data_IF_048061647998
#
_entry.id   IF_048061647998
#
_cell.length_a   1.000
_cell.length_b   1.000
_cell.length_c   1.000
_cell.angle_alpha   90.00
_cell.angle_beta   90.00
_cell.angle_gamma   90.00
#
_symmetry.space_group_name_H-M   'P 1'
#
loop_
_entity.id
_entity.type
_entity.pdbx_description
1 polymer ?
#
# COMPACT_ATOMS: atom_id res chain seq x y z
N UNK A 1 26.16 15.23 -7.53
CA UNK A 1 25.42 14.56 -8.84
C UNK A 1 25.91 13.96 -9.84
N UNK A 2 25.83 12.62 -9.77
CA UNK A 2 26.66 11.92 -10.61
C UNK A 2 25.34 11.68 -11.62
N UNK A 3 26.01 12.33 -12.78
CA UNK A 3 24.57 11.90 -14.08
C UNK A 3 24.50 10.19 -14.31
N UNK A 4 22.94 9.56 -14.13
CA UNK A 4 22.68 8.75 -14.05
C UNK A 4 23.66 7.66 -15.62
N UNK A 5 24.59 6.79 -15.49
CA UNK A 5 25.08 6.14 -16.57
C UNK A 5 24.41 5.38 -17.30
N UNK A 6 24.40 5.61 -18.60
CA UNK A 6 23.74 4.68 -19.79
C UNK A 6 23.75 3.85 -19.99
N UNK A 7 23.47 2.24 -20.04
CA UNK A 7 23.38 1.40 -20.22
C UNK A 7 24.50 0.81 -21.91
N UNK A 8 25.18 -0.22 -21.17
CA UNK A 8 26.39 -0.32 -22.27
C UNK A 8 25.61 -0.83 -24.03
N UNK A 9 24.63 -1.19 -24.08
CA UNK A 9 24.06 -1.74 -25.37
C UNK A 9 23.30 -0.44 -25.93
N UNK A 10 23.52 0.93 -25.36
CA UNK A 10 22.99 1.83 -25.84
C UNK A 10 24.18 2.23 -26.55
N UNK A 11 25.69 2.41 -25.76
CA UNK A 11 26.90 2.77 -26.22
C UNK A 11 27.38 2.97 -28.05
N UNK A 12 26.96 1.78 -28.11
CA UNK A 12 27.24 0.92 -29.83
C UNK A 12 26.62 1.79 -30.83
N UNK A 13 25.45 2.94 -30.81
CA UNK A 13 24.90 3.94 -31.85
C UNK A 13 25.28 5.14 -32.09
N UNK A 14 26.78 5.19 -31.52
CA UNK A 14 27.23 6.50 -31.39
C UNK A 14 28.09 6.42 -32.55
N UNK A 15 27.22 6.40 -33.85
CA UNK A 15 28.42 6.26 -35.09
C UNK A 15 27.32 6.99 -36.48
N UNK A 16 26.27 7.95 -36.04
CA UNK A 16 25.60 8.60 -37.73
C UNK A 16 25.48 10.15 -37.67
N UNK A 17 26.42 11.11 -37.98
CA UNK A 17 25.71 12.26 -37.13
C UNK A 17 24.87 13.15 -38.41
N UNK A 18 23.63 13.28 -38.08
CA UNK A 18 22.60 14.36 -38.36
C UNK A 18 22.20 14.78 -37.18
N UNK A 19 21.92 16.08 -37.60
CA UNK A 19 21.57 17.09 -36.39
C UNK A 19 19.97 17.42 -36.27
N UNK A 20 19.07 16.30 -36.27
CA UNK A 20 17.73 17.07 -36.75
C UNK A 20 17.12 15.93 -35.70
N UNK A 21 16.81 16.21 -34.16
CA UNK A 21 16.53 15.13 -33.51
C UNK A 21 15.07 14.81 -33.69
N UNK A 22 14.96 13.48 -34.38
CA UNK A 22 14.05 13.19 -34.73
C UNK A 22 12.84 12.91 -33.87
N UNK A 23 11.92 12.99 -33.90
CA UNK A 23 10.54 12.95 -32.77
C UNK A 23 10.70 11.38 -32.70
N UNK A 24 10.67 10.86 -31.19
CA UNK A 24 10.79 9.40 -30.89
C UNK A 24 9.22 9.03 -31.11
N UNK A 25 9.04 7.70 -31.68
CA UNK A 25 7.95 7.10 -31.90
C UNK A 25 7.88 6.34 -30.29
N UNK A 26 6.64 6.03 -30.31
CA UNK A 26 6.11 5.55 -29.34
C UNK A 26 6.65 3.94 -28.47
N UNK A 27 7.09 2.94 -29.70
CA UNK A 27 7.76 1.99 -29.52
C UNK A 27 9.33 2.17 -28.94
N UNK A 28 9.86 3.42 -29.88
CA UNK A 28 10.94 3.69 -29.75
C UNK A 28 11.23 4.45 -28.22
N UNK A 29 10.49 5.22 -27.47
CA UNK A 29 10.33 5.41 -26.21
C UNK A 29 9.84 4.13 -25.22
N UNK A 30 9.48 2.68 -25.66
CA UNK A 30 8.87 1.71 -25.25
C UNK A 30 10.17 0.58 -24.62
N UNK A 31 11.13 0.77 -26.15
CA UNK A 31 12.15 -0.07 -26.07
C UNK A 31 13.05 0.67 -25.35
N UNK A 32 13.29 1.91 -25.53
CA UNK A 32 14.43 2.77 -24.29
C UNK A 32 14.26 2.49 -22.79
N UNK A 33 13.31 2.84 -22.46
CA UNK A 33 12.28 2.62 -21.23
C UNK A 33 13.03 0.75 -20.79
N UNK A 34 12.21 -0.16 -21.62
CA UNK A 34 12.41 -1.55 -21.24
C UNK A 34 13.59 -2.32 -20.92
N UNK A 35 14.72 -1.19 -22.07
CA UNK A 35 16.07 -1.49 -21.82
C UNK A 35 16.43 -0.87 -20.16
N UNK A 36 16.43 0.00 -19.57
CA UNK A 36 16.68 1.12 -18.65
C UNK A 36 16.56 0.64 -17.37
N UNK A 37 14.18 0.84 -17.42
CA UNK A 37 13.69 0.42 -15.88
C UNK A 37 13.01 -0.72 -16.31
N UNK A 38 12.51 -1.29 -14.45
CA UNK A 38 11.32 -2.11 -15.26
C UNK A 38 9.67 -1.34 -14.55
N UNK A 39 9.24 -0.63 -14.94
CA UNK A 39 7.27 -0.07 -14.09
C UNK A 39 6.77 -0.84 -13.90
N UNK A 40 5.96 -0.60 -12.63
CA UNK A 40 4.43 -1.45 -12.61
C UNK A 40 3.78 -0.41 -11.74
N UNK A 41 2.41 -0.85 -11.27
CA UNK A 41 1.25 0.17 -11.04
C UNK A 41 0.72 -0.10 -9.52
N UNK A 42 0.91 0.20 -8.43
CA UNK A 42 0.84 -0.32 -7.13
C UNK A 42 -0.66 -0.34 -7.20
N UNK A 43 -1.83 -1.21 -7.06
CA UNK A 43 -2.86 -1.63 -7.06
C UNK A 43 -3.55 -0.61 -5.41
N UNK A 44 -2.97 -0.82 -4.54
CA UNK A 44 -3.06 -0.67 -3.26
C UNK A 44 -2.88 1.05 -3.22
N UNK A 45 -1.16 1.55 -3.30
CA UNK A 45 -1.14 3.04 -3.16
C UNK A 45 -1.41 3.96 -4.28
N UNK A 46 -2.19 3.23 -5.66
CA UNK A 46 -2.06 3.84 -6.87
C UNK A 46 -1.24 4.64 -7.10
N UNK A 47 0.20 4.20 -7.10
CA UNK A 47 1.48 4.59 -7.39
C UNK A 47 1.99 4.09 -8.71
N UNK A 48 2.89 4.67 -9.61
CA UNK A 48 4.09 3.60 -10.13
C UNK A 48 5.30 3.74 -9.48
N UNK A 49 5.75 2.22 -9.33
CA UNK A 49 6.79 2.34 -9.16
C UNK A 49 7.58 1.92 -10.10
N UNK A 50 9.09 1.95 -9.89
CA UNK A 50 10.56 1.94 -10.54
C UNK A 50 11.44 0.49 -10.13
N UNK A 51 11.52 -0.10 -11.05
CA UNK A 51 12.81 -0.77 -10.53
C UNK A 51 14.37 -0.95 -11.74
N UNK A 52 15.53 -0.08 -11.62
CA UNK A 52 16.30 0.10 -12.23
C UNK A 52 17.06 -1.29 -12.81
N UNK A 53 17.06 -1.77 -14.16
CA UNK A 53 18.03 -2.80 -14.48
C UNK A 53 18.95 -3.29 -14.38
N UNK A 54 19.54 -4.13 -13.52
CA UNK A 54 20.94 -4.76 -12.94
C UNK A 54 21.95 -4.20 -14.17
N UNK A 55 21.73 -4.69 -15.40
CA UNK A 55 22.97 -4.78 -16.50
C UNK A 55 23.11 -3.50 -17.58
N UNK A 56 22.38 -2.30 -17.10
CA UNK A 56 22.84 -1.09 -17.24
C UNK A 56 23.73 0.00 -16.87
N UNK A 57 23.92 -0.63 -15.48
CA UNK A 57 24.92 -0.34 -14.82
C UNK A 57 26.25 -1.15 -14.11
N UNK A 58 27.15 -0.99 -14.84
CA UNK A 58 28.11 -1.94 -14.52
C UNK A 58 29.29 -1.54 -13.82
N UNK A 59 29.37 -0.39 -13.46
CA UNK A 59 30.44 0.22 -12.58
C UNK A 59 29.85 0.25 -10.77
N UNK A 60 28.94 -0.49 -10.01
CA UNK A 60 28.57 -0.37 -8.97
C UNK A 60 27.30 -1.76 -8.56
N UNK A 61 28.45 -2.89 -8.51
CA UNK A 61 27.05 -3.58 -8.31
C UNK A 61 26.44 -4.08 -6.85
N UNK A 62 26.67 -3.25 -6.20
CA UNK A 62 26.09 -3.11 -4.67
C UNK A 62 24.52 -2.45 -4.67
N UNK A 63 23.45 -3.20 -4.33
CA UNK A 63 22.32 -2.97 -3.28
C UNK A 63 21.33 -2.24 -3.87
N UNK A 64 21.48 -1.28 -5.23
CA UNK A 64 20.60 -0.27 -5.58
C UNK A 64 19.58 -1.38 -6.50
N UNK A 65 19.96 -1.78 -7.39
CA UNK A 65 19.92 -2.07 -8.34
C UNK A 65 18.68 -3.04 -9.05
N UNK A 66 18.29 -3.63 -7.60
CA UNK A 66 17.53 -4.31 -7.40
C UNK A 66 16.15 -4.28 -6.33
N UNK A 67 16.32 -3.19 -5.90
CA UNK A 67 14.85 -2.98 -5.37
C UNK A 67 13.55 -2.05 -6.01
N UNK A 68 12.31 -2.01 -5.68
CA UNK A 68 10.94 -1.38 -6.53
C UNK A 68 10.91 -0.37 -5.69
N UNK A 69 11.18 0.98 -5.82
CA UNK A 69 10.91 2.25 -5.47
C UNK A 69 9.74 2.85 -6.05
N UNK A 70 8.72 3.88 -5.23
CA UNK A 70 8.26 4.78 -6.39
C UNK A 70 8.89 5.86 -6.87
N UNK A 71 8.40 5.66 -8.12
CA UNK A 71 8.52 6.64 -9.18
C UNK A 71 8.61 8.14 -8.63
N UNK A 72 9.50 8.98 -8.77
CA UNK A 72 9.49 10.37 -7.75
C UNK A 72 9.74 11.36 -9.03
N UNK A 73 9.45 12.73 -9.39
CA UNK A 73 9.80 12.99 -10.14
C UNK A 73 11.36 13.45 -10.64
N UNK A 74 12.36 13.53 -9.54
CA UNK A 74 13.49 12.97 -9.87
C UNK A 74 14.04 12.05 -11.01
N UNK A 75 13.23 10.70 -10.45
CA UNK A 75 13.71 9.34 -11.33
C UNK A 75 13.34 9.99 -12.89
N UNK A 76 11.68 10.25 -12.59
CA UNK A 76 11.17 10.66 -14.04
C UNK A 76 11.91 11.77 -14.82
N UNK A 77 12.38 13.19 -14.32
CA UNK A 77 12.78 13.81 -15.18
C UNK A 77 14.29 13.06 -15.39
N UNK A 78 14.99 12.86 -14.87
CA UNK A 78 16.30 11.59 -14.77
C UNK A 78 16.17 10.58 -16.25
N UNK A 79 15.25 10.11 -16.30
CA UNK A 79 14.59 9.05 -17.35
C UNK A 79 14.26 10.09 -18.63
N UNK A 80 13.58 11.17 -18.61
CA UNK A 80 13.90 12.36 -19.72
C UNK A 80 15.26 12.71 -20.35
N UNK A 81 16.42 12.83 -18.90
CA UNK A 81 17.22 13.51 -19.70
C UNK A 81 18.72 12.20 -20.11
N UNK A 82 17.62 11.11 -19.59
CA UNK A 82 18.38 9.97 -20.53
C UNK A 82 18.24 9.79 -22.05
N UNK A 83 16.62 10.16 -22.18
CA UNK A 83 16.35 10.01 -23.86
C UNK A 83 16.88 10.88 -24.57
N UNK A 84 17.25 12.57 -23.82
CA UNK A 84 17.79 13.33 -24.80
C UNK A 84 19.04 13.40 -25.10
N UNK A 85 19.95 12.52 -23.97
CA UNK A 85 21.12 12.16 -24.44
C UNK A 85 21.26 11.17 -25.36
N UNK A 86 20.12 10.12 -25.57
CA UNK A 86 20.21 9.08 -26.84
C UNK A 86 19.99 9.91 -27.97
N UNK A 87 19.12 11.47 -28.28
CA UNK A 87 18.86 11.87 -29.31
C UNK A 87 17.38 11.72 -29.84
N UNK A 88 16.73 11.13 -28.56
CA UNK A 88 15.48 10.92 -28.58
C UNK A 88 14.75 12.41 -28.22
N UNK A 89 14.43 13.05 -29.02
CA UNK A 89 12.99 14.33 -29.08
C UNK A 89 11.94 13.87 -28.65
N UNK A 90 11.79 13.66 -27.25
CA UNK A 90 10.76 13.07 -26.47
C UNK A 90 10.17 14.27 -25.20
N UNK A 91 9.04 14.87 -25.24
CA UNK A 91 8.64 16.11 -24.74
C UNK A 91 8.15 15.24 -22.93
N UNK A 92 8.58 16.09 -22.27
CA UNK A 92 7.93 15.16 -20.36
C UNK A 92 6.58 14.90 -20.66
N UNK A 93 5.49 15.49 -21.31
CA UNK A 93 4.11 15.30 -21.37
C UNK A 93 4.09 13.82 -21.60
N UNK A 94 5.00 13.48 -22.87
CA UNK A 94 4.74 12.61 -23.83
C UNK A 94 4.85 10.59 -22.89
N UNK A 95 6.34 11.55 -21.84
CA UNK A 95 6.73 10.46 -21.13
C UNK A 95 5.75 10.41 -20.19
N UNK A 96 5.04 11.34 -19.59
CA UNK A 96 3.78 11.55 -18.63
C UNK A 96 2.61 10.45 -18.72
N UNK A 97 2.12 10.60 -20.28
CA UNK A 97 1.33 10.04 -20.94
C UNK A 97 1.28 8.80 -21.27
N UNK A 98 2.78 8.66 -21.51
CA UNK A 98 3.23 6.75 -21.93
C UNK A 98 3.29 5.89 -20.12
N UNK A 99 4.04 6.67 -19.52
CA UNK A 99 4.07 6.25 -17.81
C UNK A 99 2.46 5.41 -17.49
N UNK A 100 1.63 6.81 -17.70
CA UNK A 100 0.29 6.45 -17.01
C UNK A 100 -0.93 5.79 -18.27
N UNK A 101 -0.18 5.40 -18.62
CA UNK A 101 -0.91 4.06 -20.16
C UNK A 101 -0.63 2.90 -19.70
N UNK A 102 -1.41 1.43 -20.44
CA UNK A 102 -1.61 0.39 -20.31
C UNK A 102 0.32 0.04 -20.36
N UNK A 103 0.97 0.36 -20.86
CA UNK A 103 2.70 0.44 -21.02
C UNK A 103 3.30 -0.01 -19.33
N UNK A 104 2.59 0.72 -18.69
CA UNK A 104 2.69 -0.11 -16.99
C UNK A 104 1.44 -0.99 -16.61
N UNK A 105 1.82 -2.31 -16.19
CA UNK A 105 1.37 -3.11 -15.83
C UNK A 105 0.99 -2.91 -14.35
N UNK A 106 -0.66 -3.38 -13.93
CA UNK A 106 -0.85 -3.18 -12.70
C UNK A 106 -0.61 -4.36 -11.70
N UNK A 107 -0.05 -4.05 -10.47
CA UNK A 107 0.58 -5.12 -9.82
C UNK A 107 -0.23 -4.77 -8.11
N UNK A 108 -0.92 -5.79 -7.52
CA UNK A 108 -1.75 -6.19 -6.36
C UNK A 108 -0.83 -6.82 -5.44
N UNK A 109 0.02 -6.06 -4.32
CA UNK A 109 1.16 -6.71 -3.68
C UNK A 109 0.68 -7.51 -2.81
N UNK A 110 -0.57 -7.31 -2.23
CA UNK A 110 -1.10 -8.41 -0.99
C UNK A 110 -1.34 -9.41 -1.88
N UNK A 111 -1.79 -9.69 -3.60
CA UNK A 111 -2.32 -10.58 -4.07
C UNK A 111 -1.14 -11.72 -4.07
N UNK A 112 -0.06 -10.56 -4.60
CA UNK A 112 0.79 -11.28 -5.22
C UNK A 112 2.22 -12.29 -3.80
N UNK A 113 1.71 -11.30 -2.71
CA UNK A 113 2.11 -11.81 -1.57
C UNK A 113 1.64 -13.10 -1.29
N UNK A 114 -0.10 -13.16 -1.46
CA UNK A 114 -0.89 -14.52 -0.67
C UNK A 114 -0.08 -15.44 -2.02
N UNK A 115 -0.10 -15.67 -3.23
CA UNK A 115 0.26 -15.93 -4.36
C UNK A 115 0.94 -17.02 -4.15
N UNK A 116 2.54 -16.29 -3.48
CA UNK A 116 3.82 -16.21 -3.25
C UNK A 116 3.71 -17.41 -1.97
N UNK A 117 2.98 -18.12 -1.05
CA UNK A 117 2.76 -18.26 0.21
C UNK A 117 2.57 -19.84 -0.22
N UNK A 118 3.75 -20.48 0.86
CA UNK A 118 2.89 -21.92 0.56
C UNK A 118 1.81 -22.24 1.03
N UNK A 119 1.16 -23.36 0.31
CA UNK A 119 -0.22 -24.28 0.88
C UNK A 119 -0.15 -24.44 2.81
N UNK A 120 -1.13 -24.42 3.24
CA UNK A 120 -1.31 -24.08 4.25
C UNK A 120 -1.84 -25.90 4.66
N UNK A 121 -0.90 -26.19 5.59
CA UNK A 121 -0.82 -27.74 6.02
C UNK A 121 -2.21 -28.39 6.68
N UNK A 122 -3.15 -27.54 6.43
CA UNK A 122 -4.50 -27.79 7.30
C UNK A 122 -5.00 -27.54 8.56
N UNK A 123 -4.20 -28.11 9.53
CA UNK A 123 -4.18 -28.30 10.76
C UNK A 123 -3.47 -26.87 11.62
N UNK A 124 -2.39 -26.30 11.20
CA UNK A 124 -1.80 -25.13 11.93
C UNK A 124 -2.54 -23.86 12.33
N UNK A 125 -3.08 -23.65 13.61
CA UNK A 125 -3.50 -22.44 13.71
C UNK A 125 -2.65 -20.92 14.08
N UNK A 126 -1.87 -20.61 12.99
CA UNK A 126 -1.30 -19.50 13.14
C UNK A 126 -1.94 -18.19 13.24
N UNK A 127 -2.82 -17.71 13.32
CA UNK A 127 -3.75 -16.91 14.12
C UNK A 127 -4.00 -17.18 15.61
N UNK A 128 -4.46 -18.27 15.53
CA UNK A 128 -4.70 -18.31 17.48
C UNK A 128 -3.40 -18.67 18.06
N UNK A 129 -2.52 -19.48 17.89
CA UNK A 129 -0.71 -18.39 17.83
C UNK A 129 -0.64 -17.46 18.60
N UNK A 130 -0.61 -16.71 17.29
CA UNK A 130 -0.52 -15.26 17.45
C UNK A 130 -1.14 -14.46 18.32
N UNK A 131 -2.46 -14.64 18.75
CA UNK A 131 -3.43 -14.27 19.76
C UNK A 131 -2.47 -14.60 20.83
N UNK A 132 -2.34 -15.82 20.95
CA UNK A 132 -1.84 -16.33 22.15
C UNK A 132 -0.83 -15.60 22.97
N UNK A 133 -0.27 -14.97 22.03
CA UNK A 133 0.91 -14.44 22.60
C UNK A 133 0.53 -12.66 23.59
N UNK A 134 -0.77 -12.30 23.48
CA UNK A 134 -1.91 -11.57 23.83
C UNK A 134 -2.26 -11.80 25.27
N UNK A 135 -1.68 -11.20 26.52
CA UNK A 135 -2.48 -11.69 27.87
C UNK A 135 -3.79 -10.74 27.86
N UNK A 136 -4.83 -11.40 27.51
CA UNK A 136 -5.87 -10.89 27.91
C UNK A 136 -6.28 -10.92 29.18
N UNK A 137 -6.84 -9.78 29.72
CA UNK A 137 -7.59 -9.82 31.40
C UNK A 137 -9.05 -9.71 30.75
N UNK A 138 -9.42 -11.14 31.74
CA UNK A 138 -10.95 -11.26 31.79
C UNK A 138 -11.47 -10.41 32.75
N UNK A 139 -12.03 -9.51 31.77
CA UNK A 139 -12.81 -8.04 32.66
C UNK A 139 -14.28 -8.83 32.71
N UNK A 140 -15.12 -8.50 34.27
CA UNK A 140 -16.03 -9.25 34.68
C UNK A 140 -17.01 -8.37 34.01
N UNK A 141 -16.67 -7.37 33.61
CA UNK A 141 -17.79 -5.88 32.78
C UNK A 141 -17.21 -5.78 31.32
N UNK A 142 -16.99 -6.54 30.93
CA UNK A 142 -16.65 -6.82 29.17
C UNK A 142 -17.77 -6.52 28.85
N UNK A 143 -17.71 -5.04 27.63
CA UNK A 143 -19.20 -4.68 26.84
C UNK A 143 -20.18 -5.81 26.33
N UNK A 144 -19.75 -6.59 25.68
CA UNK A 144 -20.24 -8.20 25.28
C UNK A 144 -21.15 -8.77 26.12
N UNK A 145 -21.13 -9.07 27.64
CA UNK A 145 -21.72 -9.68 28.69
C UNK A 145 -22.80 -8.24 29.40
N UNK A 146 -22.52 -7.41 28.55
CA UNK A 146 -23.69 -6.71 29.33
C UNK A 146 -25.94 -6.19 28.73
N UNK A 147 -25.88 -7.22 27.32
CA UNK A 147 -27.09 -7.27 26.82
C UNK A 147 -27.72 -8.35 27.78
N UNK A 148 -27.83 -8.90 29.04
CA UNK A 148 -28.59 -9.47 29.37
C UNK A 148 -30.04 -9.02 29.01
N UNK A 149 -30.90 -8.37 28.55
CA UNK A 149 -31.83 -7.81 28.42
C UNK A 149 -32.84 -8.22 26.90
N UNK A 150 -32.07 -9.14 26.47
CA UNK A 150 -32.60 -10.26 25.55
C UNK A 150 -32.68 -11.49 25.96
N UNK A 151 -34.07 -11.68 26.30
CA UNK A 151 -34.38 -13.42 26.60
C UNK A 151 -33.77 -13.79 24.79
N UNK A 152 -32.88 -14.79 25.16
CA UNK A 152 -32.47 -15.36 23.54
C UNK A 152 -32.46 -17.18 24.30
N UNK A 153 -33.38 -17.41 23.45
CA UNK A 153 -33.66 -19.28 23.32
C UNK A 153 -32.18 -19.84 22.85
N UNK A 154 -31.32 -20.37 23.81
CA UNK A 154 -30.78 -21.72 23.97
C UNK A 154 -30.20 -21.63 23.09
N UNK A 155 -29.08 -20.66 23.09
CA UNK A 155 -27.78 -21.84 22.30
C UNK A 155 -26.34 -21.10 23.15
N UNK A 156 -25.32 -21.89 23.73
CA UNK A 156 -24.45 -22.21 24.59
C UNK A 156 -23.37 -20.88 24.20
N UNK A 157 -23.41 -19.93 24.80
CA UNK A 157 -22.68 -18.92 24.69
C UNK A 157 -21.45 -18.86 25.60
N UNK A 158 -20.95 -19.59 24.50
CA UNK A 158 -19.00 -19.90 24.30
C UNK A 158 -18.34 -17.92 24.41
N UNK A 159 -17.72 -17.54 25.34
CA UNK A 159 -16.99 -16.64 25.58
C UNK A 159 -16.56 -16.59 24.46
N UNK A 160 -16.81 -14.71 23.55
CA UNK A 160 -15.84 -14.99 22.56
C UNK A 160 -14.46 -14.49 22.96
N UNK A 161 -13.51 -15.10 22.45
CA UNK A 161 -12.40 -15.35 22.42
C UNK A 161 -11.43 -14.28 21.81
N UNK A 162 -10.40 -13.14 22.41
CA UNK A 162 -9.28 -12.75 21.40
C UNK A 162 -9.04 -13.24 20.39
N UNK A 163 -8.80 -14.54 20.43
CA UNK A 163 -8.58 -14.67 18.83
C UNK A 163 -9.37 -15.02 17.70
N UNK A 164 -11.11 -15.57 18.22
CA UNK A 164 -12.08 -15.48 17.12
C UNK A 164 -12.15 -13.71 16.76
N UNK A 165 -11.54 -12.91 17.75
CA UNK A 165 -11.88 -11.60 17.20
C UNK A 165 -10.95 -10.87 16.62
N UNK A 166 -9.40 -11.74 16.56
CA UNK A 166 -8.54 -11.28 15.89
C UNK A 166 -8.93 -12.00 14.21
N UNK A 167 -8.69 -13.50 14.58
CA UNK A 167 -9.26 -13.76 13.10
C UNK A 167 -10.36 -13.61 12.09
N UNK A 168 -11.69 -13.04 13.42
CA UNK A 168 -12.84 -12.07 12.15
C UNK A 168 -11.80 -10.66 11.61
N UNK A 169 -11.33 -9.93 12.10
CA UNK A 169 -10.81 -8.79 12.05
C UNK A 169 -9.44 -9.16 10.95
N UNK A 170 -8.76 -9.81 10.79
CA UNK A 170 -7.60 -10.07 9.72
C UNK A 170 -8.50 -10.91 8.85
N UNK A 171 -9.61 -11.66 8.91
CA UNK A 171 -10.06 -12.29 7.14
C UNK A 171 -10.96 -10.82 6.62
N UNK A 172 -11.32 -10.23 7.85
CA UNK A 172 -12.61 -8.58 6.88
C UNK A 172 -11.27 -7.91 6.42
N UNK A 173 -10.24 -7.85 6.75
CA UNK A 173 -9.31 -6.92 6.51
C UNK A 173 -8.66 -7.48 5.09
N UNK A 174 -8.58 -8.81 5.18
CA UNK A 174 -7.89 -8.82 3.61
C UNK A 174 -8.84 -9.40 2.64
N UNK A 175 -10.01 -9.79 3.07
CA UNK A 175 -11.09 -10.03 1.89
C UNK A 175 -11.60 -8.45 1.84
N UNK A 176 -11.42 -7.05 2.34
CA UNK A 176 -11.69 -5.38 2.18
C UNK A 176 -10.82 -4.88 1.05
N UNK A 177 -9.56 -5.68 0.96
CA UNK A 177 -8.20 -5.53 0.47
C UNK A 177 -8.16 -6.29 -1.05
N UNK A 178 -8.87 -7.47 -1.46
CA UNK A 178 -8.88 -8.43 -2.15
C UNK A 178 -9.58 -7.93 -3.19
N UNK A 179 -11.23 -7.45 -2.50
CA UNK A 179 -12.61 -7.31 -2.93
C UNK A 179 -13.20 -6.33 -2.81
N UNK A 180 -13.48 -5.06 -3.66
CA UNK A 180 -14.18 -3.92 -3.73
C UNK A 180 -15.74 -4.00 -3.29
N UNK A 181 -16.03 -4.86 -3.49
CA UNK A 181 -17.38 -4.95 -2.84
C UNK A 181 -17.41 -5.03 -0.85
N UNK A 182 -16.44 -5.69 -1.29
CA UNK A 182 -16.13 -6.09 1.26
C UNK A 182 -15.71 -4.34 1.67
N UNK A 183 -16.27 -4.09 2.91
CA UNK A 183 -15.86 -2.90 3.54
C UNK A 183 -15.64 -3.43 5.06
N UNK A 184 -14.43 -3.64 5.30
CA UNK A 184 -13.94 -3.65 6.85
C UNK A 184 -14.78 -2.74 7.77
N UNK A 185 -16.00 -2.89 8.60
CA UNK A 185 -16.69 -2.37 9.40
C UNK A 185 -16.25 -2.27 10.69
N UNK A 186 -15.18 -2.89 11.16
CA UNK A 186 -14.36 -3.30 12.63
C UNK A 186 -13.40 -2.65 12.48
N UNK A 187 -13.35 -1.93 13.80
CA UNK A 187 -11.91 -1.59 14.20
C UNK A 187 -11.73 -2.56 15.12
N UNK A 188 -10.59 -3.02 15.19
CA UNK A 188 -9.90 -3.75 16.49
C UNK A 188 -9.16 -2.76 17.44
N UNK A 189 -9.84 -3.06 18.66
CA UNK A 189 -9.68 -1.94 19.69
C UNK A 189 -8.53 -2.47 21.15
N UNK A 190 -7.37 -2.09 21.25
CA UNK A 190 -6.63 -2.89 21.73
C UNK A 190 -6.91 -1.68 23.19
N UNK A 191 -7.11 -2.12 24.38
CA UNK A 191 -7.03 -1.32 25.81
C UNK A 191 -6.05 -2.13 26.58
N UNK A 192 -5.58 -1.34 27.50
CA UNK A 192 -4.22 -1.65 28.28
C UNK A 192 -3.71 -0.76 28.59
N UNK A 193 -2.63 -0.74 29.89
CA UNK A 193 -2.16 0.01 30.44
C UNK A 193 -0.91 0.92 29.64
N UNK A 194 -0.12 1.91 29.75
CA UNK A 194 0.83 2.45 29.07
C UNK A 194 1.69 1.53 29.09
N UNK A 195 2.73 1.33 27.89
CA UNK A 195 3.97 0.09 27.78
C UNK A 195 3.59 -1.01 27.60
N UNK A 196 1.92 -1.29 27.85
CA UNK A 196 1.49 -2.96 27.37
C UNK A 196 2.08 -3.77 25.97
N UNK A 197 3.10 -3.14 24.93
CA UNK A 197 3.43 -3.54 23.84
C UNK A 197 2.11 -3.65 22.77
N UNK A 198 1.03 -2.55 22.88
CA UNK A 198 0.06 -2.59 21.62
C UNK A 198 0.22 -2.23 20.45
N UNK A 199 0.83 -0.62 20.58
CA UNK A 199 1.67 -0.34 19.40
C UNK A 199 2.62 -1.16 18.52
N UNK A 200 3.40 -1.86 19.30
CA UNK A 200 4.37 -2.60 19.12
C UNK A 200 3.82 -3.98 17.92
N UNK A 201 2.88 -4.51 19.15
CA UNK A 201 1.93 -6.00 18.15
C UNK A 201 1.54 -5.20 17.00
N UNK A 202 0.80 -4.30 17.01
CA UNK A 202 0.17 -3.85 15.57
C UNK A 202 1.11 -3.39 14.36
N UNK A 203 2.10 -2.56 14.82
CA UNK A 203 3.29 -2.36 14.24
C UNK A 203 4.11 -3.61 13.38
N UNK A 204 4.06 -4.87 13.92
CA UNK A 204 4.02 -6.05 13.58
C UNK A 204 3.25 -7.28 13.22
N UNK A 205 1.69 -6.78 12.88
CA UNK A 205 0.97 -7.40 12.36
C UNK A 205 1.00 -7.51 10.69
N UNK A 206 1.73 -7.23 9.88
CA UNK A 206 1.77 -7.04 8.55
C UNK A 206 2.81 -7.92 8.66
N UNK A 207 3.19 -8.71 7.62
CA UNK A 207 4.67 -9.32 7.21
C UNK A 207 5.14 -8.45 6.88
N UNK A 208 7.57 -8.24 7.10
CA UNK A 208 8.05 -6.99 6.70
C UNK A 208 8.02 -6.94 5.62
N UNK A 209 7.62 -7.43 4.12
CA UNK A 209 7.07 -7.48 2.75
C UNK A 209 5.71 -6.42 2.60
N UNK A 210 5.18 -6.60 3.75
CA UNK A 210 3.95 -5.58 3.55
C UNK A 210 3.89 -4.47 4.58
N UNK A 211 5.14 -4.65 5.19
CA UNK A 211 4.89 -3.14 6.36
C UNK A 211 4.88 -1.73 5.67
N UNK A 212 5.47 -1.45 4.53
CA UNK A 212 5.24 -0.84 4.24
C UNK A 212 3.69 0.22 3.97
N UNK A 213 2.23 -1.00 4.04
CA UNK A 213 0.88 -0.75 4.37
C UNK A 213 0.30 -0.53 5.51
N UNK A 214 1.08 -0.48 6.20
CA UNK A 214 1.00 -0.47 7.64
C UNK A 214 1.45 1.35 8.20
N UNK A 215 -0.07 2.01 8.94
CA UNK A 215 0.78 3.26 9.05
C UNK A 215 0.14 3.80 10.38
N UNK A 216 0.78 4.92 11.56
CA UNK A 216 0.28 5.14 12.60
C UNK A 216 -0.32 6.61 12.38
N UNK A 217 -1.42 6.87 12.87
CA UNK A 217 -1.74 8.11 13.23
C UNK A 217 -2.23 8.29 14.73
N UNK A 218 -1.89 9.13 15.01
CA UNK A 218 -1.33 10.05 16.71
C UNK A 218 -2.76 11.33 16.37
N UNK A 219 -3.66 10.93 16.92
CA UNK A 219 -4.76 11.48 17.20
C UNK A 219 -5.25 12.87 17.75
N UNK A 220 -3.76 13.87 17.90
CA UNK A 220 -4.31 15.33 17.94
C UNK A 220 -4.47 15.60 16.84
N UNK A 221 -5.09 15.73 15.61
CA UNK A 221 -5.18 16.39 14.30
C UNK A 221 -6.40 15.87 13.76
N UNK A 222 -7.23 16.72 13.62
CA UNK A 222 -8.66 16.72 13.12
C UNK A 222 -8.66 15.94 12.09
N UNK A 223 -9.31 15.05 11.44
CA UNK A 223 -10.08 14.24 10.20
C UNK A 223 -9.81 14.83 8.76
N UNK A 224 -8.94 14.78 8.11
CA UNK A 224 -9.01 15.07 6.68
C UNK A 224 -9.28 14.56 5.49
N UNK A 225 -9.38 15.13 4.27
CA UNK A 225 -9.32 14.66 3.05
C UNK A 225 -8.26 13.48 2.85
N UNK A 226 -6.91 14.07 3.33
CA UNK A 226 -5.63 12.54 3.43
C UNK A 226 -5.96 11.49 4.20
N UNK A 227 -6.68 11.96 5.33
CA UNK A 227 -7.26 10.43 5.94
C UNK A 227 -7.98 9.70 4.89
N UNK A 228 -8.63 10.08 4.31
CA UNK A 228 -9.70 9.00 3.27
C UNK A 228 -8.58 8.50 2.14
N UNK A 229 -7.82 9.51 2.00
CA UNK A 229 -6.60 8.86 0.73
C UNK A 229 -5.64 7.67 1.65
N UNK A 230 -5.47 7.61 2.75
CA UNK A 230 -4.84 6.66 3.64
C UNK A 230 -5.59 5.49 3.72
N UNK A 231 -7.12 5.45 4.19
CA UNK A 231 -8.07 4.34 4.27
C UNK A 231 -8.18 3.64 2.83
N UNK A 232 -7.78 3.82 1.76
CA UNK A 232 -7.21 3.82 0.48
C UNK A 232 -6.05 3.11 -0.15
N UNK A 233 -4.82 2.83 0.88
CA UNK A 233 -3.77 3.11 0.49
C UNK A 233 -3.08 2.08 1.39
N UNK A 234 -3.47 1.69 2.73
CA UNK A 234 -3.21 1.21 4.05
C UNK A 234 -3.95 -0.30 3.91
N UNK A 235 -3.73 -0.98 4.14
CA UNK A 235 -4.15 -2.39 4.73
C UNK A 235 -4.40 -2.12 6.70
N UNK A 236 -3.63 -1.51 7.40
CA UNK A 236 -3.65 -0.99 8.50
C UNK A 236 -3.23 0.10 8.88
N UNK A 237 -4.55 0.93 9.24
CA UNK A 237 -4.22 2.08 10.17
C UNK A 237 -4.37 2.00 11.58
N UNK A 238 -3.22 2.49 12.48
CA UNK A 238 -3.21 2.36 14.04
C UNK A 238 -3.40 4.02 14.20
N UNK A 239 -4.50 4.12 14.82
CA UNK A 239 -5.23 5.27 15.17
C UNK A 239 -4.51 5.11 16.92
N UNK A 240 -3.63 5.93 17.57
CA UNK A 240 -3.50 5.80 18.79
C UNK A 240 -4.29 6.97 19.45
N UNK A 241 -4.34 6.94 20.99
CA UNK A 241 -5.14 7.83 22.02
C UNK A 241 -6.44 8.14 21.18
N UNK A 242 -7.41 7.25 20.51
CA UNK A 242 -8.32 7.14 20.43
C UNK A 242 -9.92 7.44 21.38
N UNK A 243 -8.73 7.04 22.37
CA UNK A 243 -9.87 7.92 23.97
C UNK A 243 -9.91 9.60 24.29
N UNK A 244 -8.39 10.05 23.93
CA UNK A 244 -8.86 11.61 23.75
C UNK A 244 -9.62 12.01 22.45
N UNK A 245 -10.50 11.42 21.53
CA UNK A 245 -10.61 12.09 20.43
C UNK A 245 -12.38 12.38 20.66
N UNK A 246 -12.42 13.92 20.04
CA UNK A 246 -13.93 14.18 21.03
C UNK A 246 -14.96 13.92 19.84
N UNK A 247 -16.20 13.87 20.20
CA UNK A 247 -17.62 12.77 19.77
C UNK A 247 -17.55 13.39 18.60
N UNK A 248 -17.42 14.33 17.92
CA UNK A 248 -17.40 14.90 16.71
C UNK A 248 -16.58 14.26 15.83
N UNK A 249 -15.39 14.26 16.29
CA UNK A 249 -14.67 13.34 15.37
C UNK A 249 -14.77 12.08 15.84
N UNK A 250 -15.19 11.55 16.33
CA UNK A 250 -15.67 9.75 16.73
C UNK A 250 -16.63 9.51 15.67
N UNK A 251 -17.67 10.43 15.30
CA UNK A 251 -18.56 10.32 14.54
C UNK A 251 -17.81 10.21 12.76
N UNK A 252 -17.50 11.03 12.51
CA UNK A 252 -16.49 11.38 11.73
C UNK A 252 -15.48 10.19 10.96
N UNK A 253 -15.11 9.73 12.04
CA UNK A 253 -14.12 8.41 12.09
C UNK A 253 -15.44 7.23 11.59
N UNK A 254 -16.23 7.17 12.11
CA UNK A 254 -17.39 6.34 12.16
C UNK A 254 -17.93 6.14 10.86
N UNK A 255 -18.34 7.12 10.11
CA UNK A 255 -18.23 7.39 8.50
C UNK A 255 -17.78 7.11 7.86
N UNK A 256 -16.25 7.67 7.88
CA UNK A 256 -15.67 7.14 6.75
C UNK A 256 -15.26 5.81 6.80
N UNK A 257 -14.95 4.97 8.22
CA UNK A 257 -14.85 3.18 8.35
C UNK A 257 -15.80 2.29 7.14
N UNK A 258 -17.10 3.39 7.24
CA UNK A 258 -18.45 2.65 7.21
C UNK A 258 -18.52 3.24 5.32
N UNK A 259 -17.51 4.10 4.86
CA UNK A 259 -17.43 4.34 3.32
C UNK A 259 -16.96 3.23 2.08
N UNK A 260 -17.83 3.22 1.43
CA UNK A 260 -17.39 2.10 0.54
C UNK A 260 -15.92 2.24 -0.33
N UNK A 261 -15.97 3.78 -1.36
CA UNK A 261 -15.31 3.94 -2.18
C UNK A 261 -15.13 5.86 -1.06
N UNK A 262 -14.08 5.88 -2.11
CA UNK A 262 -13.35 7.65 -1.47
C UNK A 262 -13.56 8.20 -3.16
N UNK A 263 -14.49 9.33 -3.52
CA UNK A 263 -14.45 10.07 -4.26
C UNK A 263 -13.88 11.74 -4.17
N UNK A 264 -12.79 11.72 -4.20
CA UNK A 264 -12.04 12.77 -4.42
C UNK A 264 -10.81 13.03 -5.02
N UNK A 265 -10.81 14.43 -5.20
CA UNK A 265 -9.75 14.64 -5.93
C UNK A 265 -7.95 15.19 -5.14
N UNK A 266 -7.31 14.11 -5.12
CA UNK A 266 -5.71 14.02 -4.84
C UNK A 266 -5.27 15.92 -5.12
N UNK A 267 -4.53 16.16 -3.98
CA UNK A 267 -3.65 17.76 -4.26
C UNK A 267 -3.07 17.81 -5.53
N UNK A 268 -3.31 18.62 -6.51
CA UNK A 268 -3.01 18.52 -7.89
C UNK A 268 -3.14 17.67 -8.84
N UNK A 269 -4.04 17.07 -8.70
CA UNK A 269 -5.27 15.83 -9.48
C UNK A 269 -5.78 16.60 -10.24
N UNK A 270 -6.00 16.64 -11.46
CA UNK A 270 -6.85 16.84 -12.04
C UNK A 270 -8.35 16.17 -12.44
N UNK A 271 -8.40 14.84 -12.11
CA UNK A 271 -9.78 14.40 -11.89
C UNK A 271 -9.86 13.80 -10.34
N UNK A 272 -11.06 14.03 -10.29
CA UNK A 272 -11.59 12.97 -8.91
C UNK A 272 -11.19 11.44 -9.30
N UNK A 273 -10.73 10.70 -8.41
CA UNK A 273 -10.32 9.47 -8.33
C UNK A 273 -11.38 9.00 -7.24
N UNK A 274 -11.83 7.56 -7.76
CA UNK A 274 -13.02 6.81 -7.47
C UNK A 274 -12.20 5.40 -7.14
N UNK A 275 -11.69 5.21 -6.05
CA UNK A 275 -10.99 4.68 -4.73
C UNK A 275 -11.73 3.27 -3.81
N UNK A 276 -11.71 1.86 -3.67
CA UNK A 276 -12.21 1.64 -2.58
C UNK A 276 -11.46 1.80 -1.43
N UNK A 277 -12.12 1.53 -0.40
CA UNK A 277 -11.43 1.15 0.67
C UNK A 277 -11.28 0.07 1.29
N UNK A 278 -9.51 0.18 1.68
CA UNK A 278 -8.83 -1.25 2.02
C UNK A 278 -8.83 -1.41 3.44
N UNK A 279 -8.77 -0.65 4.25
CA UNK A 279 -8.17 -0.74 5.99
C UNK A 279 -9.37 -0.92 6.84
#
# INVERSE_FOLDING_TARGET
>A
FNPVPLPRSVRKKEKENDSSHKKATVEEMEEFINGYMKFRMNMLTHQIETQLIADAYTDRPEASACHWQRLTDHIENSLWCAMQHHGMAVNLNELHTLLGSDFVKEYHPLKEYLDGLPPWDGETDYIGRLAAMVHVKESPHSPLQQDKSRERNDLSETPVRFADILKRWMVSMIAAALNETVVNQVILTLIGRQGSYKTSFMQHILPPVLSEYYTTKSNSSRMTKDDLFTMTENLVINLEEIDTMPPSELNQLKAMVTQRYVDERRAYGRNKVHLPHVA
#
